data_IF_907971297416
#
_entry.id   IF_907971297416
#
_cell.length_a   1.000
_cell.length_b   1.000
_cell.length_c   1.000
_cell.angle_alpha   90.00
_cell.angle_beta   90.00
_cell.angle_gamma   90.00
#
_symmetry.space_group_name_H-M   'P 1'
#
loop_
_entity.id
_entity.type
_entity.pdbx_description
1 polymer ?
#
# COMPACT_ATOMS: atom_id res chain seq x y z
N UNK A 1 0.44 -14.25 -10.38
CA UNK A 1 0.51 -12.97 -9.44
C UNK A 1 -0.22 -12.97 -8.25
N UNK A 2 0.51 -12.92 -7.62
CA UNK A 2 0.13 -12.63 -6.18
C UNK A 2 -0.30 -11.20 -5.39
N UNK A 3 -1.38 -11.50 -5.09
CA UNK A 3 -1.89 -9.63 -4.75
C UNK A 3 -2.25 -9.56 -3.56
N UNK A 4 -1.24 -8.58 -2.53
CA UNK A 4 -2.01 -8.40 -0.76
C UNK A 4 -2.91 -7.27 -1.04
N UNK A 5 -3.92 -7.62 -0.73
CA UNK A 5 -4.86 -5.83 -0.09
C UNK A 5 -4.20 -5.48 1.28
N UNK A 6 -3.95 -3.88 1.07
CA UNK A 6 -3.21 -3.42 1.72
C UNK A 6 -3.73 -2.46 2.44
N UNK A 7 -4.95 -2.03 2.03
CA UNK A 7 -6.08 -1.74 2.40
C UNK A 7 -6.85 -0.82 1.89
N UNK A 8 -8.00 -0.26 2.20
CA UNK A 8 -8.97 1.28 1.04
C UNK A 8 -8.40 2.36 1.90
N UNK A 9 -8.07 2.59 0.71
CA UNK A 9 -7.45 4.12 0.66
C UNK A 9 -8.13 5.69 1.17
N UNK A 10 -9.77 5.11 0.28
CA UNK A 10 -10.61 6.26 0.47
C UNK A 10 -12.42 5.45 0.41
N UNK A 11 -13.03 6.20 0.89
CA UNK A 11 -14.21 6.49 0.53
C UNK A 11 -15.38 7.19 0.69
N UNK A 12 -16.26 7.45 -0.42
CA UNK A 12 -17.37 8.35 -0.03
C UNK A 12 -18.85 8.30 -0.83
N UNK A 13 -19.37 8.70 -0.19
CA UNK A 13 -20.51 9.37 -1.00
C UNK A 13 -20.41 9.88 -2.77
N UNK A 14 -20.92 9.14 -3.63
CA UNK A 14 -21.62 9.89 -4.97
C UNK A 14 -22.25 10.63 -5.02
N UNK A 15 -22.52 11.93 -4.98
CA UNK A 15 -23.94 13.08 -5.31
C UNK A 15 -24.04 13.30 -6.56
N UNK A 16 -25.26 12.57 -6.97
CA UNK A 16 -25.10 12.79 -8.38
C UNK A 16 -24.74 12.19 -9.83
N UNK A 17 -24.74 12.83 -10.95
CA UNK A 17 -24.06 12.51 -11.94
C UNK A 17 -23.35 13.42 -12.44
N UNK A 18 -22.16 13.91 -11.54
CA UNK A 18 -21.43 15.09 -11.77
C UNK A 18 -19.60 13.81 -12.04
N UNK A 19 -18.73 15.00 -13.11
CA UNK A 19 -17.39 14.24 -12.90
C UNK A 19 -17.06 14.41 -11.32
N UNK A 20 -16.34 12.99 -10.90
CA UNK A 20 -15.91 13.26 -9.43
C UNK A 20 -14.40 13.15 -9.67
N UNK A 21 -13.39 13.56 -8.89
CA UNK A 21 -11.92 13.78 -9.08
C UNK A 21 -11.74 13.14 -7.45
N UNK A 22 -10.54 12.37 -7.22
CA UNK A 22 -10.13 11.81 -6.45
C UNK A 22 -8.85 11.77 -6.36
N UNK A 23 -7.65 12.72 -5.34
CA UNK A 23 -6.44 12.47 -5.58
C UNK A 23 -5.90 11.62 -4.33
N UNK A 24 -5.21 10.53 -4.68
CA UNK A 24 -4.43 10.03 -3.50
C UNK A 24 -2.76 9.83 -3.62
N UNK A 25 -2.06 9.84 -2.97
CA UNK A 25 -0.73 10.26 -2.47
C UNK A 25 -0.11 8.89 -2.67
N UNK A 26 -0.58 7.85 -2.42
CA UNK A 26 0.42 6.38 -2.74
C UNK A 26 0.87 6.09 -0.81
N UNK A 27 -0.32 7.05 -0.22
CA UNK A 27 0.14 6.58 1.34
C UNK A 27 -0.40 5.25 1.99
N UNK A 28 0.06 5.08 2.89
CA UNK A 28 -0.81 3.41 3.56
C UNK A 28 -0.77 4.00 4.80
N UNK A 29 -1.51 3.19 5.43
CA UNK A 29 -1.65 3.00 7.45
C UNK A 29 -0.59 2.33 7.91
N UNK A 30 0.04 2.27 8.61
CA UNK A 30 1.07 1.80 9.64
C UNK A 30 0.77 1.50 10.84
N UNK A 31 0.68 0.48 11.18
CA UNK A 31 0.79 -0.12 12.98
C UNK A 31 2.18 0.31 13.18
N UNK A 32 2.71 1.24 14.05
CA UNK A 32 4.04 1.36 14.27
C UNK A 32 4.03 1.49 16.52
N UNK A 33 5.14 1.36 16.85
CA UNK A 33 5.60 1.99 18.47
C UNK A 33 5.60 3.76 18.31
N UNK A 34 5.21 3.65 19.77
CA UNK A 34 4.84 5.31 19.81
C UNK A 34 6.54 5.90 20.16
N UNK A 35 6.40 7.15 19.60
CA UNK A 35 8.08 7.66 18.83
C UNK A 35 8.99 6.73 18.39
N UNK A 36 8.73 5.80 17.45
CA UNK A 36 9.58 5.33 16.48
C UNK A 36 9.20 6.17 14.96
N UNK A 37 10.71 6.90 14.61
CA UNK A 37 10.01 7.12 13.41
C UNK A 37 9.52 6.37 12.32
N UNK A 38 8.63 7.29 11.20
CA UNK A 38 7.62 6.52 10.49
C UNK A 38 8.01 6.73 9.49
N UNK A 39 8.09 4.99 9.02
CA UNK A 39 8.55 4.19 7.74
C UNK A 39 7.96 3.26 7.12
N UNK A 40 8.06 3.35 5.96
CA UNK A 40 7.23 2.39 5.52
C UNK A 40 8.35 1.20 5.65
N UNK A 41 6.86 0.04 6.31
CA UNK A 41 7.06 -1.50 6.46
C UNK A 41 8.00 -2.33 5.43
N UNK A 42 8.71 -2.98 5.46
CA UNK A 42 9.47 -3.64 4.50
C UNK A 42 8.66 -4.94 4.01
N UNK A 43 8.20 -4.87 2.85
CA UNK A 43 7.66 -5.76 1.33
C UNK A 43 8.92 -6.65 1.15
N UNK A 44 8.44 -8.45 1.34
CA UNK A 44 9.41 -8.67 0.66
C UNK A 44 10.91 -8.83 0.73
N UNK A 45 11.51 -8.06 1.05
CA UNK A 45 13.13 -7.48 0.73
C UNK A 45 13.90 -9.04 1.50
N UNK A 46 14.69 -8.78 0.67
CA UNK A 46 16.11 -9.58 0.60
C UNK A 46 17.02 -8.76 1.17
N UNK A 47 17.30 -8.53 2.20
CA UNK A 47 18.91 -7.82 3.00
C UNK A 47 18.24 -6.91 4.25
N UNK A 48 17.30 -6.87 4.39
CA UNK A 48 17.75 -6.73 5.94
C UNK A 48 17.73 -7.69 6.76
N UNK A 49 18.64 -7.18 7.54
CA UNK A 49 18.83 -8.14 9.24
C UNK A 49 17.64 -7.95 9.86
N UNK A 50 16.67 -8.77 9.49
CA UNK A 50 14.85 -8.81 10.46
C UNK A 50 15.66 -9.19 11.80
N UNK A 51 16.62 -9.83 12.08
CA UNK A 51 17.33 -10.63 13.38
C UNK A 51 16.89 -9.45 14.91
N UNK A 52 17.63 -8.06 14.31
CA UNK A 52 17.99 -6.99 15.11
C UNK A 52 16.43 -6.24 15.19
N UNK A 53 15.60 -6.31 14.35
CA UNK A 53 14.67 -5.25 14.84
C UNK A 53 13.00 -6.07 15.26
N UNK A 54 13.57 -7.93 14.83
CA UNK A 54 11.70 -8.37 14.80
C UNK A 54 11.17 -7.81 16.13
N UNK A 55 9.89 -7.60 15.82
CA UNK A 55 8.90 -7.44 16.85
C UNK A 55 8.45 -5.34 17.16
N UNK A 56 9.87 -4.66 16.39
CA UNK A 56 9.88 -3.30 16.28
C UNK A 56 9.46 -2.80 15.40
N UNK A 57 9.21 -3.72 14.03
CA UNK A 57 9.10 -2.82 12.70
C UNK A 57 8.05 -2.56 12.33
N UNK A 58 7.74 -1.44 11.90
CA UNK A 58 6.16 -0.84 11.26
C UNK A 58 5.60 -1.85 10.36
N UNK A 59 4.45 -1.95 10.68
CA UNK A 59 3.51 -3.11 9.71
C UNK A 59 2.53 -2.40 8.96
N UNK A 60 2.02 -2.87 7.99
CA UNK A 60 0.91 -2.07 7.16
C UNK A 60 -0.02 -2.55 8.12
N UNK A 61 -1.50 -1.92 8.31
CA UNK A 61 -2.02 -2.38 8.90
C UNK A 61 -3.50 -3.28 8.20
N UNK A 62 -3.34 -3.34 7.28
CA UNK A 62 -4.61 -3.73 6.28
C UNK A 62 -5.75 -2.87 6.74
N UNK A 63 -7.22 -3.33 6.11
CA UNK A 63 -8.55 -3.07 6.37
C UNK A 63 -9.30 -1.64 5.63
N UNK A 64 -10.18 -1.45 5.76
CA UNK A 64 -10.95 -0.78 5.29
C UNK A 64 -12.13 0.43 6.53
N UNK A 65 -12.45 0.82 5.67
CA UNK A 65 -13.24 2.25 6.15
C UNK A 65 -14.71 1.88 6.87
N UNK A 66 -15.50 1.83 8.07
CA UNK A 66 -16.33 1.47 8.46
C UNK A 66 -17.49 2.61 7.58
N UNK A 67 -18.67 1.44 7.69
CA UNK A 67 -19.66 2.59 6.68
C UNK A 67 -20.23 3.71 7.39
N UNK A 68 -20.25 3.53 9.06
CA UNK A 68 -20.86 4.21 9.92
C UNK A 68 -19.89 5.74 10.07
N UNK A 69 -18.58 5.69 9.86
CA UNK A 69 -17.64 7.44 9.52
C UNK A 69 -16.35 6.84 8.76
N UNK A 70 -16.35 8.25 8.54
CA UNK A 70 -15.15 8.54 7.58
C UNK A 70 -13.85 8.28 8.00
N UNK A 71 -13.91 8.44 9.51
CA UNK A 71 -12.69 8.62 10.14
C UNK A 71 -12.28 7.30 11.30
N UNK A 72 -13.24 6.39 11.41
CA UNK A 72 -12.91 5.08 11.70
C UNK A 72 -12.67 3.43 11.02
N UNK A 73 -11.41 2.93 11.12
CA UNK A 73 -11.10 1.87 10.02
C UNK A 73 -11.23 0.23 10.65
N UNK A 74 -11.36 -0.28 10.31
CA UNK A 74 -11.80 -1.77 10.98
C UNK A 74 -10.30 -2.46 9.90
N UNK A 75 -9.98 -3.15 10.75
CA UNK A 75 -8.30 -4.01 10.41
C UNK A 75 -8.67 -5.16 11.73
N UNK A 76 -7.88 -6.25 10.92
CA UNK A 76 -7.44 -7.44 11.38
C UNK A 76 -6.89 -7.79 11.96
N UNK A 77 -6.38 -8.88 12.90
CA UNK A 77 -4.78 -8.65 13.57
C UNK A 77 -4.88 -10.19 14.29
N UNK A 78 -3.81 -11.21 14.52
CA UNK A 78 -3.81 -12.13 15.20
C UNK A 78 -3.26 -11.53 16.42
N UNK A 79 -3.41 -11.77 17.56
CA UNK A 79 -2.74 -11.59 18.97
C UNK A 79 -1.85 -13.09 19.59
N UNK A 80 -0.84 -13.02 20.01
CA UNK A 80 -0.67 -13.95 21.22
C UNK A 80 0.39 -13.33 22.18
N UNK A 81 -0.22 -14.11 23.31
CA UNK A 81 -0.09 -13.67 24.65
C UNK A 81 1.41 -14.01 24.82
N UNK A 82 2.31 -13.45 26.28
CA UNK A 82 3.20 -13.43 26.45
C UNK A 82 3.18 -15.12 27.16
N UNK A 83 4.03 -15.81 26.75
CA UNK A 83 4.25 -17.54 26.47
C UNK A 83 2.97 -18.27 25.98
N UNK A 84 1.94 -17.52 25.59
CA UNK A 84 1.27 -18.37 24.53
C UNK A 84 1.92 -19.01 23.55
N UNK A 85 1.08 -20.67 23.32
CA UNK A 85 1.11 -21.23 21.60
C UNK A 85 0.48 -20.79 20.59
N UNK A 86 -0.95 -20.34 21.32
CA UNK A 86 -2.22 -20.26 20.39
C UNK A 86 -2.33 -19.02 20.31
N UNK A 87 -3.06 -18.53 19.23
CA UNK A 87 -3.46 -17.34 18.64
C UNK A 87 -4.83 -16.81 18.86
N UNK A 88 -4.87 -15.84 19.12
CA UNK A 88 -6.39 -14.76 19.21
C UNK A 88 -6.33 -13.81 18.41
N UNK A 89 -7.88 -14.22 17.54
CA UNK A 89 -8.65 -13.08 16.32
C UNK A 89 -8.75 -12.16 17.16
N UNK A 90 -8.42 -11.09 16.47
CA UNK A 90 -8.74 -9.30 16.76
C UNK A 90 -9.60 -8.91 15.55
N UNK A 91 -10.53 -7.73 15.74
CA UNK A 91 -10.78 -6.69 15.23
C UNK A 91 -10.69 -5.59 15.74
N UNK A 92 -9.64 -4.78 15.02
CA UNK A 92 -8.81 -3.53 15.53
C UNK A 92 -9.92 -2.24 14.99
N UNK A 93 -10.44 -1.71 15.80
CA UNK A 93 -11.01 -0.31 15.21
C UNK A 93 -9.77 0.73 15.49
N UNK A 94 -9.89 1.28 14.35
CA UNK A 94 -8.71 2.95 14.50
C UNK A 94 -9.38 3.87 14.50
N UNK A 95 -9.17 4.64 15.25
CA UNK A 95 -10.12 6.59 14.54
C UNK A 95 -8.68 7.07 14.28
N UNK A 96 -8.79 7.89 13.32
CA UNK A 96 -7.74 9.06 12.95
C UNK A 96 -8.44 10.70 13.69
N UNK A 97 -7.04 10.58 14.13
CA UNK A 97 -7.42 12.90 14.68
C UNK A 97 -6.94 13.46 13.96
N UNK A 98 -7.32 14.78 14.21
CA UNK A 98 -6.99 16.05 13.62
C UNK A 98 -5.54 15.83 13.33
N UNK A 99 -5.22 16.17 11.87
CA UNK A 99 -3.65 15.85 11.24
C UNK A 99 -3.43 14.65 11.08
N UNK A 100 -4.50 13.50 10.83
CA UNK A 100 -4.27 12.37 10.26
C UNK A 100 -3.48 11.11 10.47
N UNK A 101 -3.16 11.35 11.95
CA UNK A 101 -2.93 10.44 12.80
C UNK A 101 -3.58 9.60 13.52
N UNK A 102 -3.51 8.16 13.43
CA UNK A 102 -4.35 7.41 14.34
C UNK A 102 -4.38 6.62 15.12
N UNK A 103 -4.91 5.99 16.35
CA UNK A 103 -4.90 5.26 17.41
C UNK A 103 -6.15 4.40 17.34
N UNK A 104 -5.36 3.28 18.19
CA UNK A 104 -6.62 2.41 18.28
C UNK A 104 -7.32 2.44 19.13
N UNK A 105 -8.99 3.02 18.85
CA UNK A 105 -10.03 3.10 19.76
C UNK A 105 -10.60 2.14 20.71
N UNK A 106 -10.73 0.77 20.18
CA UNK A 106 -10.83 -0.23 20.64
C UNK A 106 -10.56 -1.69 19.65
N UNK A 107 -10.45 -2.51 20.48
CA UNK A 107 -9.99 -3.86 20.14
C UNK A 107 -11.06 -4.67 21.00
N UNK A 108 -11.72 -5.48 19.74
CA UNK A 108 -12.42 -6.84 19.99
C UNK A 108 -11.76 -8.36 19.58
N UNK A 109 -12.92 -9.00 20.47
CA UNK A 109 -12.70 -10.43 20.04
C UNK A 109 -13.22 -10.72 18.95
N UNK A 110 -12.60 -11.48 17.90
CA UNK A 110 -13.39 -12.11 16.72
C UNK A 110 -13.53 -13.47 17.39
N UNK A 111 -14.61 -13.60 17.73
CA UNK A 111 -14.86 -15.13 18.70
C UNK A 111 -15.92 -15.79 17.49
N UNK A 112 -16.26 -15.24 16.04
CA UNK A 112 -16.61 -15.73 14.92
C UNK A 112 -15.71 -16.78 14.46
N UNK A 113 -14.54 -17.10 15.15
CA UNK A 113 -13.86 -17.80 14.30
C UNK A 113 -13.19 -19.00 15.01
N UNK A 114 -13.70 -19.26 16.18
CA UNK A 114 -13.87 -20.46 16.87
C UNK A 114 -13.97 -21.55 16.57
N UNK A 115 -15.03 -21.61 15.58
CA UNK A 115 -15.29 -22.71 15.14
C UNK A 115 -15.24 -22.81 13.64
N UNK A 116 -13.61 -22.66 13.59
CA UNK A 116 -13.07 -23.08 11.87
C UNK A 116 -13.33 -23.38 10.80
N UNK A 117 -12.38 -23.03 9.54
CA UNK A 117 -11.01 -23.86 9.86
C UNK A 117 -10.14 -23.44 9.72
N UNK A 118 -9.20 -24.12 9.89
CA UNK A 118 -7.76 -24.37 9.02
C UNK A 118 -7.72 -25.24 7.69
N UNK A 119 -7.28 -24.27 6.48
CA UNK A 119 -7.36 -24.83 4.82
C UNK A 119 -8.73 -24.42 4.59
N UNK A 120 -8.57 -23.46 3.38
CA UNK A 120 -9.40 -23.75 2.35
C UNK A 120 -10.76 -23.27 2.25
N UNK A 121 -11.26 -22.44 2.24
CA UNK A 121 -12.26 -20.91 1.93
C UNK A 121 -13.38 -21.95 2.28
N UNK A 122 -13.93 -21.98 3.35
CA UNK A 122 -15.29 -22.09 3.88
C UNK A 122 -16.11 -20.90 4.47
N UNK A 123 -17.07 -20.53 4.18
CA UNK A 123 -18.09 -19.44 4.83
C UNK A 123 -18.88 -20.26 6.18
N UNK A 124 -18.30 -20.11 7.06
CA UNK A 124 -19.32 -20.89 8.18
C UNK A 124 -20.77 -20.38 8.45
N UNK A 125 -21.61 -21.13 8.67
CA UNK A 125 -23.10 -20.54 9.34
C UNK A 125 -23.49 -20.19 10.28
N UNK A 126 -22.33 -20.29 11.03
CA UNK A 126 -22.43 -19.92 12.16
C UNK A 126 -21.74 -18.42 12.87
N UNK A 127 -21.07 -17.78 12.38
CA UNK A 127 -20.99 -16.42 12.60
C UNK A 127 -21.66 -15.84 13.45
N UNK A 128 -21.72 -15.80 14.99
CA UNK A 128 -22.01 -15.20 15.56
C UNK A 128 -21.37 -13.81 15.51
N UNK A 129 -21.85 -12.91 15.49
CA UNK A 129 -21.52 -11.39 15.52
C UNK A 129 -20.42 -11.13 16.56
N UNK A 130 -18.84 -10.78 16.29
CA UNK A 130 -18.12 -11.08 16.81
C UNK A 130 -18.74 -10.08 18.43
N UNK A 131 -17.89 -10.64 19.53
CA UNK A 131 -18.86 -10.19 21.04
C UNK A 131 -17.78 -8.93 21.30
N UNK A 132 -18.01 -8.11 21.32
CA UNK A 132 -17.41 -6.89 21.92
C UNK A 132 -17.05 -6.59 22.77
N UNK A 133 -16.15 -7.19 23.20
CA UNK A 133 -15.12 -7.15 24.77
C UNK A 133 -14.12 -6.25 24.44
N UNK A 134 -13.86 -5.71 24.99
CA UNK A 134 -12.93 -4.35 25.50
C UNK A 134 -11.17 -5.75 25.70
N UNK A 135 -10.52 -5.71 24.88
CA UNK A 135 -9.72 -6.56 24.59
C UNK A 135 -8.31 -5.66 24.96
N UNK A 136 -7.53 -6.01 26.07
CA UNK A 136 -6.63 -5.40 26.82
C UNK A 136 -5.54 -6.23 26.25
N UNK A 137 -4.40 -5.67 25.66
CA UNK A 137 -2.72 -5.98 25.63
C UNK A 137 -2.09 -6.36 26.46
N UNK A 138 -1.43 -7.32 26.65
CA UNK A 138 -0.86 -7.66 27.71
C UNK A 138 0.79 -7.27 27.07
N UNK A 139 1.67 -6.75 28.05
CA UNK A 139 2.93 -6.04 27.54
C UNK A 139 3.96 -7.41 27.06
N UNK A 140 4.91 -6.79 25.91
CA UNK A 140 5.40 -8.08 25.51
C UNK A 140 4.75 -9.55 24.55
N UNK A 141 3.39 -9.26 24.58
CA UNK A 141 2.66 -10.03 23.45
C UNK A 141 3.09 -9.54 22.15
N UNK A 142 2.51 -10.23 21.28
CA UNK A 142 2.80 -10.22 19.41
C UNK A 142 1.32 -10.21 19.12
N UNK A 143 1.75 -8.78 17.83
CA UNK A 143 0.52 -8.81 16.97
C UNK A 143 0.83 -8.93 15.75
N UNK A 144 0.28 -9.44 14.96
CA UNK A 144 0.41 -9.59 13.89
C UNK A 144 -1.29 -9.00 12.79
N UNK A 145 -0.84 -7.83 11.78
CA UNK A 145 -1.94 -7.29 11.08
C UNK A 145 -2.02 -8.77 10.00
N UNK A 146 -3.83 -8.79 9.80
CA UNK A 146 -3.99 -9.62 8.71
C UNK A 146 -4.40 -9.12 7.65
N UNK A 147 -4.23 -9.57 7.18
CA UNK A 147 -3.94 -8.94 5.23
C UNK A 147 -5.24 -10.23 4.41
N UNK A 148 -5.71 -9.16 3.60
CA UNK A 148 -6.40 -10.13 1.97
C UNK A 148 -5.80 -10.44 0.79
N UNK A 149 -5.32 -11.63 0.95
CA UNK A 149 -4.91 -11.97 -0.12
C UNK A 149 -5.81 -12.84 -1.81
N UNK A 150 -5.44 -12.56 -2.56
CA UNK A 150 -6.10 -12.91 -4.41
C UNK A 150 -4.70 -13.84 -4.50
N UNK A 151 -5.30 -15.11 -5.23
CA UNK A 151 -4.18 -15.73 -5.77
C UNK A 151 -5.35 -16.89 -7.12
N UNK A 152 -4.89 -16.65 -8.45
CA UNK A 152 -5.45 -17.83 -9.11
C UNK A 152 -5.70 -19.26 -8.81
N UNK A 153 -7.08 -19.43 -8.89
CA UNK A 153 -7.63 -20.62 -8.77
C UNK A 153 -6.84 -21.47 -9.90
N UNK A 154 -5.82 -22.81 -9.50
CA UNK A 154 -5.20 -23.33 -10.16
C UNK A 154 -6.24 -24.48 -10.98
N UNK A 155 -7.47 -24.63 -10.34
CA UNK A 155 -8.24 -25.41 -11.45
C UNK A 155 -9.16 -24.58 -11.94
N UNK A 156 -9.40 -23.40 -12.10
CA UNK A 156 -10.42 -22.54 -12.48
C UNK A 156 -9.59 -20.97 -12.76
N UNK A 157 -8.47 -20.94 -14.38
CA UNK A 157 -8.02 -19.82 -14.47
C UNK A 157 -8.31 -18.77 -14.26
N UNK A 158 -9.60 -18.20 -14.82
CA UNK A 158 -10.60 -17.03 -14.58
C UNK A 158 -10.92 -16.34 -13.53
N UNK A 159 -10.69 -17.95 -12.16
CA UNK A 159 -11.39 -17.37 -10.67
C UNK A 159 -10.29 -17.31 -10.13
N UNK A 160 -10.56 -16.39 -8.81
CA UNK A 160 -9.25 -16.09 -7.70
C UNK A 160 -9.67 -16.62 -6.46
N UNK A 161 -9.05 -17.28 -5.70
CA UNK A 161 -9.16 -17.60 -4.56
C UNK A 161 -8.59 -16.82 -3.27
N UNK A 162 -9.68 -15.89 -2.56
CA UNK A 162 -9.59 -15.57 -1.23
C UNK A 162 -8.73 -16.33 -0.37
N UNK A 163 -7.73 -16.01 0.32
CA UNK A 163 -7.55 -16.14 1.78
C UNK A 163 -6.87 -15.21 2.45
N UNK A 164 -6.55 -15.11 3.96
CA UNK A 164 -5.83 -14.49 4.88
C UNK A 164 -4.53 -14.98 5.23
N UNK A 165 -3.88 -13.60 4.98
CA UNK A 165 -2.18 -13.59 5.17
C UNK A 165 -1.67 -13.06 6.36
N UNK A 166 -0.69 -13.24 6.84
CA UNK A 166 0.40 -12.09 7.72
C UNK A 166 1.65 -12.79 7.42
N UNK A 167 2.44 -11.70 7.54
CA UNK A 167 3.95 -11.80 7.52
C UNK A 167 4.44 -12.46 8.73
N UNK A 168 5.38 -13.70 9.02
CA UNK A 168 5.81 -14.59 10.03
C UNK A 168 7.03 -13.94 10.72
N UNK A 169 7.12 -13.12 10.52
CA UNK A 169 8.53 -12.14 10.45
C UNK A 169 8.01 -10.57 11.18
N UNK A 170 6.85 -10.50 10.35
CA UNK A 170 6.44 -9.04 10.50
C UNK A 170 4.93 -9.67 12.19
N UNK A 171 5.85 -9.55 13.41
CA UNK A 171 4.59 -8.65 14.48
C UNK A 171 5.30 -7.40 15.19
N UNK A 172 4.31 -6.83 15.54
CA UNK A 172 4.85 -5.90 16.48
C UNK A 172 5.07 -6.42 17.92
N UNK A 173 5.96 -6.23 18.71
CA UNK A 173 5.58 -6.53 19.90
C UNK A 173 5.10 -5.65 21.08
N UNK A 174 3.69 -5.78 21.68
CA UNK A 174 3.21 -4.65 22.54
C UNK A 174 3.93 -3.53 23.54
N UNK A 175 4.11 -2.83 23.95
CA UNK A 175 5.00 -2.28 24.47
C UNK A 175 4.33 -2.38 26.40
N UNK A 176 5.24 -1.54 27.06
CA UNK A 176 4.49 -1.34 28.25
C UNK A 176 3.33 -1.28 29.01
N UNK A 177 3.14 -0.24 28.03
CA UNK A 177 1.65 1.13 28.35
C UNK A 177 0.42 0.59 26.98
N UNK A 178 0.81 -1.06 26.76
CA UNK A 178 -0.51 -1.50 25.98
C UNK A 178 -0.75 -0.95 24.93
N UNK A 179 -2.44 -0.71 24.28
CA UNK A 179 -2.60 -0.33 23.07
C UNK A 179 -1.78 1.46 22.58
N UNK A 180 -1.86 1.95 23.92
CA UNK A 180 -1.58 3.66 23.79
C UNK A 180 -0.26 3.44 23.71
N UNK A 181 0.86 2.94 23.43
CA UNK A 181 2.13 2.98 22.87
C UNK A 181 2.14 2.66 21.48
N UNK A 182 0.64 2.46 20.75
CA UNK A 182 0.88 1.92 19.39
C UNK A 182 0.40 3.03 18.68
N UNK A 183 0.79 3.41 17.47
CA UNK A 183 0.38 4.68 16.94
C UNK A 183 0.58 4.11 15.12
N UNK A 184 -0.67 4.59 14.67
CA UNK A 184 -1.16 4.67 13.31
C UNK A 184 -0.91 6.08 12.73
N UNK A 185 0.13 5.73 11.81
CA UNK A 185 0.17 6.76 10.71
C UNK A 185 0.48 6.53 9.36
N UNK A 186 0.30 7.37 8.55
CA UNK A 186 0.25 7.22 6.50
C UNK A 186 1.51 7.72 6.27
N UNK A 187 1.79 6.80 5.60
CA UNK A 187 3.57 6.55 5.14
C UNK A 187 3.64 6.16 4.13
N UNK A 188 4.40 7.03 2.91
CA UNK A 188 4.50 6.65 1.58
C UNK A 188 5.53 4.77 1.31
N UNK A 189 4.56 4.04 0.42
CA UNK A 189 5.01 2.37 0.31
C UNK A 189 6.10 2.68 -0.12
N UNK A 190 6.77 0.98 -0.16
CA UNK A 190 7.94 0.72 -0.10
C UNK A 190 8.06 0.88 -1.78
N UNK A 191 9.26 1.01 -2.65
CA UNK A 191 9.26 0.98 -4.31
C UNK A 191 8.60 -0.59 -4.75
N UNK A 192 7.56 -0.09 -5.56
CA UNK A 192 7.30 -1.44 -6.02
C UNK A 192 6.13 -1.07 -7.04
N UNK A 193 5.41 -2.18 -7.22
CA UNK A 193 4.56 -2.19 -8.24
C UNK A 193 2.95 -2.56 -7.74
N UNK A 194 1.95 -1.53 -7.75
CA UNK A 194 0.45 -1.53 -7.07
C UNK A 194 -0.29 -1.43 -7.25
N UNK A 195 -1.52 -2.00 -7.31
CA UNK A 195 -2.69 -1.75 -8.21
C UNK A 195 -3.45 -1.26 -6.87
N UNK A 196 -4.57 -0.24 -7.65
CA UNK A 196 -5.26 0.63 -6.88
C UNK A 196 -7.00 -0.22 -7.84
N UNK A 197 -8.14 -0.49 -7.00
CA UNK A 197 -9.13 -0.43 -7.33
C UNK A 197 -10.41 0.65 -6.64
N UNK A 198 -11.54 0.74 -7.87
CA UNK A 198 -12.25 1.83 -7.90
C UNK A 198 -13.65 1.21 -8.07
N UNK A 199 -14.05 0.68 -7.28
CA UNK A 199 -15.74 0.11 -7.12
C UNK A 199 -16.43 1.07 -6.28
N UNK A 200 -17.98 0.93 -7.43
CA UNK A 200 -19.41 1.82 -6.77
C UNK A 200 -20.19 0.91 -6.15
N UNK A 201 -20.61 0.92 -4.82
CA UNK A 201 -22.14 0.72 -4.58
C UNK A 201 -23.55 1.63 -4.62
N UNK A 202 -24.45 0.59 -5.45
CA UNK A 202 -25.67 1.43 -4.80
C UNK A 202 -26.08 1.39 -3.40
N UNK A 203 -26.83 1.95 -2.77
CA UNK A 203 -28.35 1.70 -2.08
C UNK A 203 -28.40 0.10 -1.93
N UNK A 204 -28.45 -0.59 -2.64
CA UNK A 204 -28.81 -1.69 -2.54
C UNK A 204 -27.81 -2.87 -2.66
N UNK A 205 -26.84 -1.71 -2.28
CA UNK A 205 -25.47 -3.17 -2.03
C UNK A 205 -24.90 -3.52 -3.48
N UNK A 206 -25.37 -3.08 -4.96
CA UNK A 206 -24.86 -4.06 -5.72
C UNK A 206 -23.50 -2.91 -6.45
N UNK A 207 -22.70 -3.81 -6.61
CA UNK A 207 -21.46 -3.39 -7.04
C UNK A 207 -21.15 -3.27 -8.57
N UNK A 208 -20.53 -2.14 -8.82
CA UNK A 208 -20.33 -1.61 -10.31
C UNK A 208 -19.07 -3.23 -10.84
N UNK A 209 -18.82 -3.19 -11.97
CA UNK A 209 -17.19 -3.72 -12.11
C UNK A 209 -16.23 -2.59 -11.66
N UNK A 210 -15.43 -3.20 -11.17
CA UNK A 210 -13.78 -2.51 -10.89
C UNK A 210 -12.98 -1.63 -11.77
N UNK A 211 -12.55 -0.86 -11.39
CA UNK A 211 -12.04 0.22 -12.59
C UNK A 211 -10.98 -0.19 -11.84
N UNK A 212 -9.37 -0.29 -12.53
CA UNK A 212 -8.15 -0.66 -11.99
C UNK A 212 -7.07 0.10 -12.48
N UNK A 213 -6.21 0.62 -11.89
CA UNK A 213 -5.09 0.86 -12.01
C UNK A 213 -3.90 0.62 -11.54
N UNK A 214 -3.30 0.37 -12.59
CA UNK A 214 -1.71 -0.02 -11.89
C UNK A 214 -0.96 1.11 -11.84
N UNK A 215 -0.10 0.90 -10.97
CA UNK A 215 0.87 1.89 -10.04
C UNK A 215 2.26 2.04 -9.64
N UNK A 216 3.39 2.21 -10.47
CA UNK A 216 4.99 1.98 -10.23
C UNK A 216 5.18 3.11 -9.31
N UNK A 217 5.34 2.40 -7.90
CA UNK A 217 6.28 3.58 -6.66
C UNK A 217 7.41 3.27 -7.37
N UNK A 218 8.00 4.39 -7.69
CA UNK A 218 10.00 4.07 -7.82
C UNK A 218 10.29 4.34 -7.29
N UNK A 219 11.53 4.22 -6.64
CA UNK A 219 12.68 4.13 -5.24
C UNK A 219 12.48 5.85 -5.07
N UNK A 220 14.00 5.34 -4.44
CA UNK A 220 14.12 7.33 -3.79
C UNK A 220 14.97 7.93 -5.30
N UNK A 221 13.91 9.04 -5.82
CA UNK A 221 14.59 9.27 -6.84
C UNK A 221 14.98 10.80 -6.32
N UNK A 222 15.59 10.96 -5.37
CA UNK A 222 16.37 12.44 -4.86
C UNK A 222 18.05 12.19 -5.56
N UNK A 223 17.94 10.50 -6.12
CA UNK A 223 19.39 10.14 -7.14
C UNK A 223 19.40 10.48 -8.14
N UNK A 224 18.28 10.91 -8.84
CA UNK A 224 17.70 11.15 -10.31
C UNK A 224 17.74 12.76 -10.18
N UNK A 225 18.12 13.54 -11.46
CA UNK A 225 17.28 15.00 -11.23
C UNK A 225 16.45 14.73 -12.04
N UNK A 226 15.54 15.61 -11.83
CA UNK A 226 13.60 16.04 -11.65
C UNK A 226 14.06 16.31 -13.50
N UNK A 227 13.40 15.40 -14.28
CA UNK A 227 12.96 15.40 -15.87
C UNK A 227 11.83 16.36 -15.85
N UNK A 228 12.22 17.71 -16.65
CA UNK A 228 11.64 18.81 -16.68
C UNK A 228 10.94 18.78 -18.20
N UNK A 229 9.68 19.12 -18.71
CA UNK A 229 8.92 18.59 -19.72
C UNK A 229 8.93 19.94 -20.03
N UNK A 230 9.48 20.35 -21.27
CA UNK A 230 8.85 22.07 -22.17
C UNK A 230 8.24 22.14 -23.28
N UNK A 231 7.93 22.65 -23.88
CA UNK A 231 6.97 23.12 -25.11
C UNK A 231 8.30 24.03 -26.15
N UNK A 232 8.97 24.03 -26.89
CA UNK A 232 9.51 24.81 -27.81
C UNK A 232 9.08 24.56 -29.35
N UNK A 233 8.21 25.69 -29.60
CA UNK A 233 7.10 25.60 -31.04
C UNK A 233 6.87 24.46 -31.05
N UNK A 234 7.17 23.78 -32.26
CA UNK A 234 6.72 22.09 -32.34
C UNK A 234 7.23 21.16 -31.86
N UNK A 235 7.79 21.29 -31.10
CA UNK A 235 8.88 20.19 -30.21
C UNK A 235 8.77 20.18 -28.73
N UNK A 236 8.53 18.67 -28.49
CA UNK A 236 8.83 18.23 -26.90
C UNK A 236 10.28 18.51 -26.13
N UNK A 237 10.60 19.00 -25.51
CA UNK A 237 11.61 19.40 -25.14
C UNK A 237 11.43 18.65 -23.72
N UNK A 238 12.48 17.59 -23.14
CA UNK A 238 12.86 17.17 -22.28
C UNK A 238 14.13 17.20 -21.89
N UNK A 239 14.64 17.77 -20.90
CA UNK A 239 15.18 18.12 -19.77
C UNK A 239 15.79 18.20 -18.38
N UNK A 240 17.15 17.61 -17.66
CA UNK A 240 17.27 17.40 -16.49
C UNK A 240 19.05 17.75 -15.76
N UNK A 241 18.82 18.31 -15.25
CA UNK A 241 20.49 18.78 -14.41
C UNK A 241 21.38 17.75 -14.53
N UNK A 242 22.94 17.86 -14.33
CA UNK A 242 23.44 17.21 -14.44
C UNK A 242 24.56 17.51 -12.85
N UNK A 243 24.26 17.66 -12.02
CA UNK A 243 24.89 18.07 -10.90
C UNK A 243 26.58 17.65 -10.56
N UNK A 244 26.93 16.42 -10.77
CA UNK A 244 28.34 16.68 -10.27
C UNK A 244 28.96 14.64 -11.65
N UNK A 245 28.99 15.29 -12.97
CA UNK A 245 29.28 14.87 -13.76
C UNK A 245 28.63 13.38 -14.03
N UNK A 246 27.94 12.93 -13.28
CA UNK A 246 26.65 11.88 -13.49
C UNK A 246 27.10 10.71 -13.54
N UNK A 247 26.46 9.67 -12.26
CA UNK A 247 26.11 8.62 -13.40
C UNK A 247 25.10 8.44 -13.97
N UNK A 248 25.02 8.05 -15.02
CA UNK A 248 24.48 8.55 -16.43
C UNK A 248 23.43 8.14 -16.01
N UNK A 249 22.36 8.66 -15.83
CA UNK A 249 20.95 8.78 -16.15
C UNK A 249 20.21 8.46 -17.65
N UNK A 250 19.86 7.32 -18.03
CA UNK A 250 19.23 7.10 -19.42
C UNK A 250 18.04 7.79 -19.55
N UNK A 251 17.44 8.36 -20.62
CA UNK A 251 16.48 8.44 -20.75
C UNK A 251 16.16 7.66 -21.82
N UNK A 252 14.88 6.69 -21.07
CA UNK A 252 13.85 5.74 -21.56
C UNK A 252 12.69 6.47 -21.61
N UNK A 253 11.59 5.89 -23.42
CA UNK A 253 10.80 6.35 -23.76
C UNK A 253 10.03 4.73 -24.35
N UNK A 254 8.51 4.42 -24.12
CA UNK A 254 7.55 4.18 -24.37
C UNK A 254 6.42 4.87 -25.31
N UNK A 255 5.52 3.84 -25.98
CA UNK A 255 4.10 4.41 -26.52
C UNK A 255 3.10 4.18 -25.80
N UNK A 256 3.58 3.55 -24.83
CA UNK A 256 2.10 2.58 -23.36
C UNK A 256 2.44 2.64 -22.45
N UNK A 257 1.92 2.69 -21.37
CA UNK A 257 1.78 2.41 -20.16
C UNK A 257 2.45 0.69 -19.80
N UNK A 258 3.07 -0.52 -19.76
CA UNK A 258 3.28 -1.43 -19.76
C UNK A 258 3.83 -2.01 -20.82
N UNK A 259 4.03 -1.72 -22.27
CA UNK A 259 5.34 -2.04 -23.17
C UNK A 259 6.59 -1.73 -22.51
N UNK A 260 7.53 -2.39 -23.30
CA UNK A 260 9.01 -2.23 -23.14
C UNK A 260 9.78 -1.04 -23.38
N UNK A 261 10.45 -0.62 -22.63
CA UNK A 261 11.19 0.65 -22.66
C UNK A 261 11.91 0.70 -23.42
N UNK A 262 12.29 1.86 -23.89
CA UNK A 262 13.27 1.75 -24.96
C UNK A 262 14.04 3.22 -24.99
N UNK A 263 15.84 2.51 -24.96
CA UNK A 263 16.82 3.31 -24.46
C UNK A 263 16.77 4.70 -25.53
N UNK A 264 16.57 6.28 -25.31
CA UNK A 264 17.00 7.02 -26.08
C UNK A 264 18.71 6.89 -26.51
N UNK A 265 19.15 6.68 -27.73
CA UNK A 265 20.20 7.10 -27.82
C UNK A 265 21.15 8.25 -27.40
N UNK A 266 22.32 7.36 -26.99
CA UNK A 266 23.21 9.04 -26.68
C UNK A 266 23.23 10.09 -27.76
N UNK A 267 23.71 9.76 -28.57
CA UNK A 267 23.89 10.20 -29.97
C UNK A 267 22.48 11.06 -29.68
N UNK A 268 21.29 11.19 -29.54
CA UNK A 268 19.66 12.10 -29.76
C UNK A 268 20.09 12.94 -28.55
N UNK A 269 21.20 12.57 -27.52
CA UNK A 269 20.81 13.48 -26.56
C UNK A 269 21.71 14.78 -26.62
N UNK A 270 20.99 15.94 -26.31
CA UNK A 270 21.54 17.57 -26.22
C UNK A 270 22.46 17.94 -25.22
N UNK A 271 22.98 19.09 -25.22
CA UNK A 271 23.38 19.61 -24.40
C UNK A 271 22.69 20.93 -23.87
N UNK A 272 22.08 21.46 -23.11
CA UNK A 272 21.70 22.79 -22.83
C UNK A 272 21.39 23.31 -21.61
N UNK A 273 22.06 24.50 -21.13
CA UNK A 273 21.72 25.08 -19.54
C UNK A 273 22.84 24.05 -19.13
N UNK A 274 22.37 23.89 -17.64
CA UNK A 274 23.39 22.88 -17.02
C UNK A 274 23.15 21.30 -16.73
N UNK A 275 22.38 20.84 -17.90
CA UNK A 275 22.07 19.27 -18.07
C UNK A 275 22.09 18.84 -19.41
N UNK A 276 21.63 17.79 -19.73
CA UNK A 276 21.15 16.88 -20.80
C UNK A 276 19.95 17.63 -21.47
N UNK A 277 19.73 17.65 -22.47
CA UNK A 277 18.58 17.65 -23.29
C UNK A 277 18.36 16.69 -24.30
N UNK A 278 16.52 16.50 -24.63
CA UNK A 278 16.45 15.95 -26.15
C UNK A 278 15.28 16.55 -26.38
N UNK A 279 15.08 16.58 -27.67
CA UNK A 279 14.08 17.30 -28.46
C UNK A 279 13.75 16.37 -29.57
N UNK A 280 12.24 16.47 -29.57
CA UNK A 280 11.16 15.90 -30.59
C UNK A 280 9.93 16.23 -31.12
N UNK A 281 10.20 16.24 -32.38
CA UNK A 281 8.96 16.68 -33.05
C UNK A 281 7.67 16.55 -32.77
N UNK A 282 6.14 17.33 -32.15
CA UNK A 282 5.08 16.40 -32.15
C UNK A 282 4.47 15.94 -33.32
N UNK A 283 4.32 14.89 -33.46
CA UNK A 283 3.37 13.45 -33.73
C UNK A 283 2.55 13.24 -33.83
N UNK A 284 1.49 14.00 -32.69
CA UNK A 284 0.21 13.64 -32.99
C UNK A 284 0.06 11.79 -31.77
N UNK A 285 0.84 11.44 -32.07
CA UNK A 285 1.45 10.31 -30.82
C UNK A 285 1.84 10.51 -29.36
N UNK A 286 1.11 9.30 -28.46
CA UNK A 286 1.16 9.12 -26.74
C UNK A 286 2.60 9.23 -26.97
N UNK A 287 3.32 9.49 -25.82
CA UNK A 287 4.60 8.58 -25.42
C UNK A 287 5.04 9.47 -24.23
N UNK A 288 5.66 8.22 -23.45
CA UNK A 288 6.02 8.90 -22.05
C UNK A 288 7.12 8.99 -22.00
N UNK A 289 7.98 9.33 -21.12
CA UNK A 289 9.35 9.46 -20.68
C UNK A 289 9.82 9.06 -19.22
N UNK A 290 10.79 8.40 -19.26
CA UNK A 290 11.37 8.45 -17.07
C UNK A 290 12.84 8.80 -17.52
N UNK A 291 13.41 9.26 -16.45
CA UNK A 291 14.96 8.55 -15.88
C UNK A 291 15.37 7.56 -15.64
N UNK A 292 16.33 6.98 -15.61
CA UNK A 292 16.56 5.23 -15.03
C UNK A 292 18.00 5.61 -14.61
N UNK A 293 18.48 5.34 -13.60
CA UNK A 293 19.79 4.86 -13.18
C UNK A 293 20.47 3.86 -13.71
N UNK A 294 21.71 3.80 -14.54
CA UNK A 294 22.30 2.69 -14.67
C UNK A 294 23.67 2.74 -13.51
#
# INVERSE_FOLDING_TARGET
NQYIYLGELHRGLIDGKKKHQHNWDTRLPILSLEGSGAKAPPVGSVGVDRKELIGEMPLYLGGWWSELSDDLMVSYADYQGPGEEEKTHLILMTKYLEGGAGILESIILDSSLEDAPPDGAGENENQVAPVGVDFEFEPGAKLWPVYYMEEPDPENPGDWKPYFTWFKDGYIKIPENGKDGLVINWVGVEPGDYRAEVQVSDFYGNLSEELKFDIRVEGDLKSLPGLALTLEGARVVLSWPMEDGGEEAALQWTEGLGEEWTDVPSGDLGFGGAGRLYKESVRGQTRFYRLIKR
#
